data_IF_630461428484
#
_entry.id   IF_630461428484
#
_cell.length_a   1.000
_cell.length_b   1.000
_cell.length_c   1.000
_cell.angle_alpha   90.00
_cell.angle_beta   90.00
_cell.angle_gamma   90.00
#
_symmetry.space_group_name_H-M   'P 1'
#
loop_
_entity.id
_entity.type
_entity.pdbx_description
1 polymer ?
#
# COMPACT_ATOMS: atom_id res chain seq x y z
N UNK A 1 14.35 -7.65 -23.39
CA UNK A 1 13.02 -7.63 -23.50
C UNK A 1 12.57 -8.64 -22.49
N UNK A 2 12.78 -9.83 -22.52
CA UNK A 2 11.99 -10.91 -21.80
C UNK A 2 11.79 -10.41 -20.41
N UNK A 3 12.15 -9.44 -19.84
CA UNK A 3 11.88 -8.73 -18.42
C UNK A 3 10.36 -8.09 -18.39
N UNK A 4 10.48 -8.02 -19.99
CA UNK A 4 8.76 -6.63 -20.80
C UNK A 4 8.03 -8.23 -20.93
N UNK A 5 8.16 -8.76 -21.53
CA UNK A 5 7.65 -9.94 -22.07
C UNK A 5 6.92 -11.28 -20.83
N UNK A 6 5.87 -11.76 -20.59
CA UNK A 6 5.38 -12.76 -20.21
C UNK A 6 5.43 -13.56 -18.85
N UNK A 7 6.17 -12.81 -18.06
CA UNK A 7 5.62 -13.04 -16.64
C UNK A 7 4.62 -12.03 -16.27
N UNK A 8 3.35 -12.42 -16.21
CA UNK A 8 2.02 -11.72 -15.51
C UNK A 8 3.05 -11.83 -14.08
N UNK A 9 2.78 -10.63 -12.99
CA UNK A 9 3.69 -10.93 -11.70
C UNK A 9 3.05 -12.09 -11.37
N UNK A 10 3.66 -13.11 -10.95
CA UNK A 10 2.58 -14.26 -10.01
C UNK A 10 2.19 -13.73 -9.40
N UNK A 11 0.93 -13.96 -9.57
CA UNK A 11 -0.10 -13.57 -8.27
C UNK A 11 0.51 -12.55 -7.05
N UNK A 12 0.89 -11.77 -6.90
CA UNK A 12 1.70 -10.90 -6.37
C UNK A 12 1.00 -11.40 -4.73
N UNK A 13 1.04 -12.18 -4.02
CA UNK A 13 0.98 -12.42 -2.71
C UNK A 13 0.31 -11.13 -1.77
N UNK A 14 -0.48 -10.88 -1.77
CA UNK A 14 -1.01 -9.50 -1.02
C UNK A 14 0.11 -9.57 0.37
N UNK A 15 0.56 -9.15 1.02
CA UNK A 15 0.98 -9.57 2.54
C UNK A 15 -0.56 -9.35 3.26
N UNK A 16 -0.94 -10.54 4.33
CA UNK A 16 -1.80 -9.94 5.03
C UNK A 16 -2.24 -9.23 5.61
N UNK A 17 -0.68 -8.14 6.48
CA UNK A 17 -0.94 -7.49 6.60
C UNK A 17 -1.35 -6.31 5.72
N UNK A 18 -0.58 -6.11 4.90
CA UNK A 18 -1.25 -5.32 3.58
C UNK A 18 -2.08 -4.90 3.66
N UNK A 19 -3.11 -5.87 2.64
CA UNK A 19 -4.28 -6.32 2.65
C UNK A 19 -5.60 -5.66 4.11
N UNK A 20 -5.18 -6.09 5.04
CA UNK A 20 -5.92 -5.68 6.09
C UNK A 20 -5.97 -4.66 6.92
N UNK A 21 -4.10 -3.76 6.67
CA UNK A 21 -4.19 -2.72 7.56
C UNK A 21 -5.04 -1.72 7.18
N UNK A 22 -5.81 -0.70 6.09
CA UNK A 22 -6.30 0.11 5.98
C UNK A 22 -7.76 -0.40 6.86
N UNK A 23 -8.37 -1.76 6.98
CA UNK A 23 -9.55 -1.54 7.73
C UNK A 23 -9.24 -1.59 8.98
N UNK A 24 -8.48 -2.20 9.01
CA UNK A 24 -7.84 -2.48 10.66
C UNK A 24 -7.43 -0.48 11.33
N UNK A 25 -6.94 -0.06 10.69
CA UNK A 25 -6.22 1.61 11.22
C UNK A 25 -7.63 2.47 10.81
N UNK A 26 -8.51 2.30 9.88
CA UNK A 26 -9.73 3.05 9.92
C UNK A 26 -10.83 2.51 11.16
N UNK A 27 -10.45 1.62 11.14
CA UNK A 27 -11.55 1.11 12.36
C UNK A 27 -10.95 0.97 13.94
N UNK A 28 -9.75 1.24 14.19
CA UNK A 28 -9.05 1.67 15.29
C UNK A 28 -9.40 3.24 15.56
N UNK A 29 -9.10 4.39 14.46
CA UNK A 29 -9.04 5.40 14.14
C UNK A 29 -10.86 5.85 14.89
N UNK A 30 -11.76 4.86 13.72
CA UNK A 30 -13.08 5.54 14.29
C UNK A 30 -13.48 5.00 15.88
N UNK A 31 -13.08 3.72 16.52
CA UNK A 31 -13.11 3.74 17.57
C UNK A 31 -12.33 5.03 18.77
N UNK A 32 -11.17 5.43 18.61
CA UNK A 32 -10.87 6.33 19.44
C UNK A 32 -11.03 7.48 19.20
N UNK A 33 -12.03 8.06 18.47
CA UNK A 33 -12.94 8.77 17.68
C UNK A 33 -14.30 9.12 18.71
N UNK A 34 -14.55 7.74 18.20
CA UNK A 34 -16.17 7.71 19.27
C UNK A 34 -15.93 7.90 21.15
N UNK A 35 -14.19 7.65 21.11
CA UNK A 35 -14.29 7.83 22.97
C UNK A 35 -13.99 9.09 23.42
N UNK A 36 -13.11 10.01 21.94
CA UNK A 36 -13.10 11.44 21.71
C UNK A 36 -14.20 11.96 21.94
N UNK A 37 -15.37 11.64 21.46
CA UNK A 37 -16.81 12.33 21.29
C UNK A 37 -17.53 11.88 22.71
N UNK A 38 -17.24 11.01 23.17
CA UNK A 38 -18.19 10.76 24.94
C UNK A 38 -17.29 11.29 25.57
N UNK A 39 -15.83 11.69 25.40
CA UNK A 39 -15.17 12.75 26.69
C UNK A 39 -15.64 14.30 26.27
N UNK A 40 -15.50 14.47 24.89
CA UNK A 40 -16.44 15.65 24.78
C UNK A 40 -17.70 15.98 25.12
N UNK A 41 -18.39 15.20 24.90
CA UNK A 41 -19.83 15.01 25.74
C UNK A 41 -19.96 15.47 27.26
N UNK A 42 -18.77 15.14 27.98
CA UNK A 42 -18.72 14.71 29.21
C UNK A 42 -19.48 13.28 29.62
N UNK A 43 -19.36 12.64 29.20
CA UNK A 43 -20.25 10.87 29.00
C UNK A 43 -18.62 10.25 29.58
N UNK A 44 -18.72 8.97 30.03
CA UNK A 44 -17.95 7.62 30.24
C UNK A 44 -17.69 7.59 29.39
N UNK A 45 -16.01 7.20 29.36
CA UNK A 45 -15.34 6.80 28.12
C UNK A 45 -16.52 5.47 27.05
N UNK A 46 -16.51 4.53 28.05
CA UNK A 46 -17.21 3.59 27.53
C UNK A 46 -19.25 3.27 27.20
N UNK A 47 -19.55 4.54 27.03
CA UNK A 47 -21.02 4.85 27.31
C UNK A 47 -21.15 4.45 26.49
N UNK A 48 -22.01 3.62 25.82
CA UNK A 48 -22.83 3.47 24.92
C UNK A 48 -22.33 2.07 23.99
N UNK A 49 -21.87 0.76 24.39
CA UNK A 49 -21.44 0.04 23.17
C UNK A 49 -21.81 0.20 21.98
N UNK A 50 -23.06 -0.04 21.65
CA UNK A 50 -23.73 0.29 20.55
C UNK A 50 -23.25 1.16 19.82
N UNK A 51 -22.17 2.55 20.28
CA UNK A 51 -22.03 3.38 19.20
C UNK A 51 -20.55 3.34 18.88
N UNK A 52 -20.07 2.54 19.99
CA UNK A 52 -18.90 1.91 19.48
C UNK A 52 -18.38 0.96 18.20
N UNK A 53 -19.24 -0.08 18.53
CA UNK A 53 -19.48 -1.35 17.50
C UNK A 53 -19.80 -0.49 16.47
N UNK A 54 -21.20 0.16 16.29
CA UNK A 54 -21.07 1.12 15.10
C UNK A 54 -20.06 1.55 14.36
N UNK A 55 -19.27 2.24 14.75
CA UNK A 55 -18.04 3.46 14.60
C UNK A 55 -16.72 2.34 13.86
N UNK A 56 -16.65 1.35 14.72
CA UNK A 56 -16.18 0.15 14.43
C UNK A 56 -16.18 -0.43 12.87
N UNK A 57 -17.51 -1.07 12.94
CA UNK A 57 -18.11 -1.52 11.72
C UNK A 57 -17.90 -0.59 10.57
N UNK A 58 -18.47 0.92 10.93
CA UNK A 58 -18.40 1.86 9.76
C UNK A 58 -17.07 2.54 9.37
N UNK A 59 -16.27 2.75 9.98
CA UNK A 59 -15.05 2.80 9.80
C UNK A 59 -13.92 1.32 9.14
N UNK A 60 -14.03 0.46 9.87
CA UNK A 60 -13.76 -0.95 8.60
C UNK A 60 -14.04 -1.06 7.63
N UNK A 61 -15.40 -0.98 7.42
CA UNK A 61 -16.28 -0.52 5.81
C UNK A 61 -15.44 0.43 5.17
N UNK A 62 -15.38 1.44 5.92
CA UNK A 62 -14.90 2.78 4.89
C UNK A 62 -13.67 2.35 4.62
N UNK A 63 -12.65 1.57 5.49
CA UNK A 63 -11.01 1.19 5.42
C UNK A 63 -10.51 0.36 4.40
N UNK A 64 -11.99 -0.58 3.94
CA UNK A 64 -12.12 -1.33 2.62
C UNK A 64 -11.83 -0.93 1.27
N UNK A 65 -13.43 0.06 1.57
CA UNK A 65 -13.34 1.14 0.13
C UNK A 65 -12.33 1.98 -0.11
N UNK A 66 -11.44 2.54 0.81
CA UNK A 66 -10.55 2.91 0.51
C UNK A 66 -9.25 1.88 0.21
N UNK A 67 -9.17 0.93 0.63
CA UNK A 67 -8.11 -0.13 0.02
C UNK A 67 -8.55 -0.44 -1.27
N UNK A 68 -9.49 -0.95 -1.91
CA UNK A 68 -10.02 -0.76 -3.52
C UNK A 68 -9.60 0.14 -3.90
N UNK A 69 -9.94 1.05 -3.87
CA UNK A 69 -9.92 2.41 -4.13
C UNK A 69 -8.78 2.86 -4.75
N UNK A 70 -7.77 2.94 -3.29
CA UNK A 70 -5.84 2.54 -3.75
C UNK A 70 -5.63 1.96 -4.69
N UNK A 71 -5.74 0.52 -4.64
CA UNK A 71 -5.66 -0.46 -5.38
C UNK A 71 -5.65 -0.34 -7.29
N UNK A 72 -7.10 0.13 -7.32
CA UNK A 72 -7.32 0.84 -8.69
C UNK A 72 -6.52 2.02 -9.25
N UNK A 73 -6.54 2.78 -8.30
CA UNK A 73 -5.33 3.82 -8.47
C UNK A 73 -3.74 3.24 -9.10
N UNK A 74 -3.22 2.26 -7.90
CA UNK A 74 -2.20 1.68 -8.01
C UNK A 74 -1.96 0.94 -10.03
N UNK A 75 -3.40 0.19 -9.51
CA UNK A 75 -3.63 -0.53 -11.30
C UNK A 75 -3.43 0.02 -12.87
N UNK A 76 -4.76 1.42 -12.47
CA UNK A 76 -4.15 2.16 -13.48
C UNK A 76 -3.09 2.83 -14.22
N UNK A 77 -2.21 3.56 -12.84
CA UNK A 77 -0.82 4.15 -12.97
C UNK A 77 0.15 3.16 -13.29
N UNK A 78 0.38 1.60 -12.98
CA UNK A 78 1.14 1.22 -13.13
C UNK A 78 1.08 -0.15 -14.85
N UNK A 79 -0.59 0.25 -15.53
CA UNK A 79 -1.01 0.05 -16.75
C UNK A 79 -0.28 0.90 -17.54
N UNK A 80 -0.54 2.20 -17.30
CA UNK A 80 0.04 3.72 -18.28
C UNK A 80 1.13 3.59 -18.10
N UNK A 81 2.28 3.32 -17.09
CA UNK A 81 3.70 2.74 -17.26
C UNK A 81 4.16 2.00 -18.28
N UNK A 82 3.44 1.05 -18.15
CA UNK A 82 4.15 -0.30 -18.79
C UNK A 82 3.22 -0.20 -20.36
N UNK A 83 2.40 0.72 -20.64
CA UNK A 83 1.96 1.00 -22.00
C UNK A 83 3.07 1.96 -22.67
N UNK A 84 3.57 2.97 -21.93
CA UNK A 84 4.32 3.82 -22.47
C UNK A 84 6.07 3.45 -22.51
N UNK A 85 6.23 2.54 -22.00
CA UNK A 85 7.60 1.24 -21.90
C UNK A 85 7.38 1.13 -23.17
N UNK A 86 6.48 0.49 -23.71
CA UNK A 86 6.13 -0.64 -25.11
C UNK A 86 5.97 0.34 -26.40
N UNK A 87 5.86 2.00 -25.98
CA UNK A 87 5.23 2.53 -27.31
C UNK A 87 6.76 3.19 -27.60
N UNK A 88 7.70 3.53 -26.25
CA UNK A 88 8.83 3.92 -26.72
C UNK A 88 9.84 3.27 -26.13
N UNK A 89 10.30 2.26 -26.59
CA UNK A 89 11.83 1.19 -26.02
C UNK A 89 13.05 2.19 -26.67
N UNK A 90 13.13 2.86 -27.51
CA UNK A 90 14.07 3.61 -27.55
C UNK A 90 14.59 4.72 -26.44
N UNK A 91 13.73 5.01 -25.34
CA UNK A 91 14.10 5.53 -24.02
C UNK A 91 14.61 4.72 -23.01
N UNK A 92 14.34 3.76 -23.15
CA UNK A 92 14.25 2.70 -22.27
C UNK A 92 15.64 1.49 -22.33
N UNK A 93 16.98 2.07 -22.90
CA UNK A 93 18.39 1.10 -23.51
C UNK A 93 18.72 0.88 -21.99
N UNK A 94 18.17 -0.63 -21.65
CA UNK A 94 18.99 -1.67 -21.03
C UNK A 94 20.53 -1.57 -20.54
N UNK A 95 21.31 -1.15 -19.86
CA UNK A 95 22.59 -0.71 -19.97
C UNK A 95 23.08 -2.00 -19.55
N UNK A 96 24.68 -2.38 -19.66
CA UNK A 96 25.17 -3.50 -20.07
C UNK A 96 24.89 -3.58 -18.72
N UNK A 97 24.59 -5.02 -18.31
CA UNK A 97 24.80 -5.89 -16.84
C UNK A 97 26.16 -6.30 -16.59
N UNK A 98 27.10 -5.07 -15.67
CA UNK A 98 28.72 -5.94 -15.52
C UNK A 98 28.59 -6.60 -14.49
N UNK A 99 29.27 -7.60 -14.35
CA UNK A 99 29.68 -8.77 -13.12
C UNK A 99 30.35 -7.96 -12.31
N UNK A 100 30.68 -8.21 -11.41
CA UNK A 100 31.29 -7.68 -9.80
C UNK A 100 32.75 -7.32 -10.02
N UNK A 101 33.22 -8.44 -10.90
CA UNK A 101 34.53 -9.15 -11.54
C UNK A 101 35.23 -7.70 -12.01
N UNK A 102 34.35 -7.25 -12.92
CA UNK A 102 34.89 -5.94 -14.18
C UNK A 102 34.34 -4.83 -13.45
N UNK A 103 33.65 -4.20 -12.19
CA UNK A 103 33.78 -3.27 -11.75
C UNK A 103 34.93 -3.21 -10.64
N UNK A 104 35.65 -2.15 -10.47
CA UNK A 104 36.20 -1.97 -8.97
C UNK A 104 35.84 -0.60 -8.39
N UNK A 105 35.36 -0.89 -7.23
CA UNK A 105 34.66 0.26 -6.40
C UNK A 105 35.63 0.75 -5.47
N UNK A 106 36.23 1.65 -5.15
CA UNK A 106 36.77 1.72 -3.63
C UNK A 106 36.45 1.23 -3.07
N UNK A 107 37.27 0.60 -2.10
CA UNK A 107 36.96 0.06 -0.64
C UNK A 107 37.72 1.28 0.20
N UNK A 108 36.09 1.29 0.56
CA UNK A 108 36.20 2.62 1.91
C UNK A 108 36.21 1.88 3.31
N UNK A 109 36.85 1.66 3.98
CA UNK A 109 37.40 0.99 5.34
C UNK A 109 36.30 1.63 6.85
N UNK A 110 35.44 1.12 7.00
CA UNK A 110 35.28 1.44 8.99
C UNK A 110 36.44 1.45 9.67
N UNK A 111 37.12 2.44 9.95
CA UNK A 111 38.20 1.88 11.27
C UNK A 111 37.55 2.07 12.58
#
# INVERSE_FOLDING_TARGET
MDILLGKEPSAIRESVITRYFPAVTCGAVAIAGSFFVNLGTKRPLFSGIQKHIFAVAAGGYAGECLYHWRKRLAAERDAVIRHYIELHPEDFIEPPKLKYKDVLEEWIPIR
#
